data_IF_464297351250
#
_entry.id   IF_464297351250
#
_cell.length_a   1.000
_cell.length_b   1.000
_cell.length_c   1.000
_cell.angle_alpha   90.00
_cell.angle_beta   90.00
_cell.angle_gamma   90.00
#
_symmetry.space_group_name_H-M   'P 1'
#
loop_
_entity.id
_entity.type
_entity.pdbx_description
1 polymer ?
#
# COMPACT_ATOMS: atom_id res chain seq x y z
N UNK A 1 11.63 -20.62 -17.78
CA UNK A 1 10.67 -20.09 -17.83
C UNK A 1 9.16 -20.62 -16.37
N UNK A 2 9.88 -21.60 -15.84
CA UNK A 2 9.43 -22.28 -14.64
C UNK A 2 9.36 -21.23 -13.64
N UNK A 3 10.12 -20.31 -13.64
CA UNK A 3 10.35 -19.48 -11.89
C UNK A 3 9.11 -18.30 -12.40
N UNK A 4 9.18 -17.51 -13.02
CA UNK A 4 8.45 -16.23 -13.83
C UNK A 4 6.83 -16.40 -13.32
N UNK A 5 6.58 -17.28 -13.62
CA UNK A 5 5.13 -17.22 -12.73
C UNK A 5 4.92 -17.53 -11.61
N UNK A 6 5.94 -17.97 -10.77
CA UNK A 6 5.66 -18.13 -9.57
C UNK A 6 6.55 -16.77 -8.53
N UNK A 7 7.40 -16.23 -8.90
CA UNK A 7 8.38 -15.20 -8.96
C UNK A 7 6.82 -13.86 -8.73
N UNK A 8 6.16 -13.77 -10.05
CA UNK A 8 5.16 -13.03 -10.60
C UNK A 8 3.91 -12.96 -9.41
N UNK A 9 3.32 -14.76 -9.00
CA UNK A 9 1.68 -14.94 -8.25
C UNK A 9 2.63 -14.40 -7.09
N UNK A 10 3.76 -14.80 -6.39
CA UNK A 10 4.32 -14.37 -4.77
C UNK A 10 4.21 -12.56 -4.76
N UNK A 11 4.82 -12.05 -5.96
CA UNK A 11 5.06 -10.42 -5.71
C UNK A 11 3.31 -9.78 -5.80
N UNK A 12 2.31 -10.47 -6.35
CA UNK A 12 1.02 -10.42 -6.24
C UNK A 12 0.23 -10.31 -5.03
N UNK A 13 0.84 -11.64 -4.38
CA UNK A 13 0.27 -12.18 -3.05
C UNK A 13 0.81 -11.13 -1.94
N UNK A 14 2.28 -11.14 -1.88
CA UNK A 14 2.46 -9.60 -1.12
C UNK A 14 3.27 -8.89 -2.13
N UNK A 15 2.65 -7.41 -2.25
CA UNK A 15 3.43 -6.59 -3.44
C UNK A 15 4.67 -6.19 -2.50
N UNK A 16 4.64 -5.90 -1.05
CA UNK A 16 5.77 -5.62 -0.10
C UNK A 16 7.47 -6.30 -0.30
N UNK A 17 7.16 -7.65 -0.81
CA UNK A 17 8.06 -8.77 -0.48
C UNK A 17 9.47 -8.05 -1.25
N UNK A 18 10.28 -8.45 -0.56
CA UNK A 18 11.48 -8.13 -1.06
C UNK A 18 12.37 -9.09 -2.08
N UNK A 19 13.33 -8.36 -3.16
CA UNK A 19 13.93 -9.24 -3.54
C UNK A 19 15.00 -10.36 -3.28
N UNK A 20 15.04 -10.34 -2.40
CA UNK A 20 16.11 -11.21 -0.86
C UNK A 20 15.35 -12.31 -0.43
N UNK A 21 14.27 -12.30 0.17
CA UNK A 21 13.16 -13.37 0.81
C UNK A 21 12.84 -13.88 -0.21
N UNK A 22 12.14 -13.27 -2.07
CA UNK A 22 11.80 -14.11 -3.34
C UNK A 22 13.09 -15.27 -3.64
N UNK A 23 14.60 -14.79 -3.89
CA UNK A 23 15.35 -15.31 -3.81
C UNK A 23 15.53 -16.56 -3.23
N UNK A 24 15.75 -16.35 -1.90
CA UNK A 24 15.55 -17.18 -0.63
C UNK A 24 14.54 -18.60 -0.55
N UNK A 25 13.22 -18.09 -0.59
CA UNK A 25 11.84 -18.72 -1.05
C UNK A 25 12.11 -19.51 -1.75
N UNK A 26 12.34 -19.40 -2.97
CA UNK A 26 12.07 -20.12 -4.24
C UNK A 26 13.41 -20.36 -4.98
N UNK A 27 14.51 -20.56 -4.05
CA UNK A 27 15.78 -20.97 -4.52
C UNK A 27 16.37 -21.20 -5.53
N UNK A 28 16.19 -19.21 -6.01
CA UNK A 28 17.10 -18.71 -7.26
C UNK A 28 17.82 -18.24 -6.95
N UNK A 29 18.98 -17.77 -7.98
CA UNK A 29 20.10 -16.70 -7.61
C UNK A 29 19.05 -15.28 -7.73
N UNK A 30 19.85 -14.24 -6.82
CA UNK A 30 19.22 -12.87 -6.64
C UNK A 30 19.31 -12.16 -7.84
N UNK A 31 20.01 -12.38 -8.53
CA UNK A 31 20.28 -11.56 -10.24
C UNK A 31 19.14 -11.87 -10.48
N UNK A 32 18.97 -13.49 -10.93
CA UNK A 32 17.49 -13.84 -11.96
C UNK A 32 16.46 -13.02 -11.40
N UNK A 33 16.16 -13.63 -10.12
CA UNK A 33 15.09 -12.17 -9.33
C UNK A 33 14.56 -11.07 -9.86
N UNK A 34 15.81 -10.09 -9.94
CA UNK A 34 16.04 -9.25 -10.24
C UNK A 34 16.17 -8.91 -11.63
N UNK A 35 16.22 -9.78 -12.56
CA UNK A 35 15.95 -9.95 -14.31
C UNK A 35 14.74 -9.39 -14.25
N UNK A 36 13.93 -10.88 -13.75
CA UNK A 36 12.50 -11.31 -13.86
C UNK A 36 11.88 -9.94 -13.35
N UNK A 37 12.01 -9.41 -12.49
CA UNK A 37 11.60 -8.49 -12.24
C UNK A 37 11.50 -6.98 -13.00
N UNK A 38 12.58 -6.75 -13.23
CA UNK A 38 13.01 -5.84 -14.35
C UNK A 38 11.98 -6.42 -15.82
N UNK A 39 12.31 -7.37 -16.36
CA UNK A 39 11.56 -7.85 -17.74
C UNK A 39 10.03 -7.74 -17.41
N UNK A 40 9.48 -8.11 -16.49
CA UNK A 40 8.22 -7.80 -16.11
C UNK A 40 7.50 -6.21 -15.70
N UNK A 41 8.46 -5.30 -15.96
CA UNK A 41 8.02 -3.71 -15.66
C UNK A 41 7.38 -3.92 -14.34
N UNK A 42 7.74 -4.68 -13.57
CA UNK A 42 7.45 -4.52 -11.76
C UNK A 42 7.79 -3.26 -11.16
N UNK A 43 7.33 -1.89 -11.21
CA UNK A 43 7.65 -0.94 -10.22
C UNK A 43 7.55 -1.68 -8.31
N UNK A 44 9.07 -1.92 -8.22
CA UNK A 44 8.55 -2.20 -6.75
C UNK A 44 9.13 -1.11 -5.84
N UNK A 45 7.71 -0.22 -5.84
CA UNK A 45 7.33 1.36 -4.79
C UNK A 45 6.90 0.69 -3.63
N UNK A 46 7.55 0.74 -2.01
CA UNK A 46 7.08 0.59 -1.06
C UNK A 46 5.95 1.58 -0.69
N UNK A 47 4.58 1.10 -0.59
CA UNK A 47 3.47 2.18 0.10
C UNK A 47 3.46 2.28 1.40
N UNK A 48 4.11 3.50 1.86
CA UNK A 48 3.49 3.89 3.13
C UNK A 48 2.45 3.99 3.27
N UNK A 49 2.18 2.54 4.78
CA UNK A 49 0.84 2.36 5.07
C UNK A 49 0.88 2.92 6.72
N UNK A 50 -0.16 4.07 6.98
CA UNK A 50 0.37 4.53 8.54
C UNK A 50 -0.03 3.80 9.48
N UNK A 51 -0.82 2.29 9.26
CA UNK A 51 -1.45 1.74 10.56
C UNK A 51 -1.98 0.51 9.80
N UNK A 52 -1.02 -0.26 10.61
CA UNK A 52 -1.03 -2.34 10.19
C UNK A 52 -2.22 -2.41 11.22
N UNK A 53 -3.73 -2.55 10.51
CA UNK A 53 -5.06 -3.10 11.22
C UNK A 53 -4.86 -4.28 11.60
N UNK A 54 -5.05 -4.90 12.72
CA UNK A 54 -5.59 -6.11 12.98
C UNK A 54 -6.87 -6.87 12.89
N UNK A 55 -7.33 -8.21 12.80
CA UNK A 55 -8.04 -9.11 11.98
C UNK A 55 -9.21 -7.95 11.95
N UNK A 56 -9.63 -8.23 13.11
CA UNK A 56 -11.01 -7.37 13.99
C UNK A 56 -11.38 -5.91 13.77
N UNK A 57 -10.13 -5.34 13.24
CA UNK A 57 -10.50 -3.74 13.04
C UNK A 57 -10.57 -3.75 11.45
N UNK A 58 -10.05 -4.87 10.48
CA UNK A 58 -9.85 -5.14 8.82
C UNK A 58 -11.52 -5.34 9.03
N UNK A 59 -12.45 -6.46 9.55
CA UNK A 59 -13.39 -6.77 9.40
C UNK A 59 -14.25 -5.66 9.90
N UNK A 60 -14.59 -4.79 10.85
CA UNK A 60 -15.13 -3.37 11.46
C UNK A 60 -15.22 -2.41 10.66
N UNK A 61 -13.67 -2.28 9.47
CA UNK A 61 -13.81 -1.36 8.70
C UNK A 61 -13.91 -2.12 7.20
N UNK A 62 -14.20 -3.50 7.15
CA UNK A 62 -15.26 -3.33 5.60
C UNK A 62 -16.64 -3.62 6.22
N UNK A 63 -17.06 -3.87 7.31
CA UNK A 63 -18.87 -3.73 7.80
C UNK A 63 -19.21 -2.19 7.73
N UNK A 64 -18.29 -1.28 8.37
CA UNK A 64 -18.99 -0.17 7.96
C UNK A 64 -18.60 0.52 6.85
N UNK A 65 -17.78 0.46 5.73
CA UNK A 65 -17.44 0.90 4.64
C UNK A 65 -18.96 -0.29 3.64
N UNK A 66 -19.15 -1.12 3.63
CA UNK A 66 -20.44 -1.83 3.22
C UNK A 66 -21.31 -1.08 3.63
N UNK A 67 -21.81 -0.69 4.61
CA UNK A 67 -23.09 -0.14 5.61
C UNK A 67 -23.07 1.07 4.86
N UNK A 68 -22.55 2.15 4.51
CA UNK A 68 -22.15 3.16 3.82
C UNK A 68 -22.13 2.98 2.44
N UNK A 69 -21.67 2.05 1.57
CA UNK A 69 -22.08 2.36 0.85
C UNK A 69 -23.45 1.70 0.40
N UNK A 70 -23.77 0.84 0.64
CA UNK A 70 -25.00 0.33 0.74
C UNK A 70 -26.63 1.71 1.00
N UNK A 71 -25.98 2.79 1.88
CA UNK A 71 -26.49 4.11 1.95
C UNK A 71 -26.74 5.28 0.88
N UNK A 72 -25.55 5.17 0.43
CA UNK A 72 -25.39 5.46 -0.63
C UNK A 72 -26.15 5.18 -1.70
N UNK A 73 -26.30 4.16 -2.08
CA UNK A 73 -26.77 3.76 -3.04
C UNK A 73 -28.72 3.81 -3.30
N UNK A 74 -28.87 3.77 -2.01
CA UNK A 74 -30.12 4.30 -1.61
C UNK A 74 -30.48 5.54 -1.81
N UNK A 75 -29.29 6.55 -1.39
CA UNK A 75 -29.99 7.75 -1.24
C UNK A 75 -28.58 8.62 -1.82
N UNK A 76 -29.34 9.15 -2.79
CA UNK A 76 -27.76 9.64 -3.98
C UNK A 76 -27.06 11.06 -3.23
N UNK A 77 -28.22 11.83 -2.70
CA UNK A 77 -28.10 13.25 -1.56
C UNK A 77 -27.66 12.73 -0.26
N UNK A 78 -27.14 11.08 0.50
CA UNK A 78 -26.55 11.07 1.67
C UNK A 78 -25.68 12.14 1.81
N UNK A 79 -24.42 11.84 0.91
CA UNK A 79 -23.11 12.66 1.08
C UNK A 79 -23.42 14.00 0.91
N UNK A 80 -24.45 14.66 0.23
CA UNK A 80 -24.60 15.99 0.26
C UNK A 80 -24.73 16.91 1.98
N UNK A 81 -25.36 15.98 2.84
CA UNK A 81 -26.14 16.17 4.22
C UNK A 81 -24.52 15.46 5.44
N UNK A 82 -23.36 15.31 5.28
CA UNK A 82 -22.23 14.64 5.60
C UNK A 82 -21.41 16.05 5.82
N UNK A 83 -21.20 15.95 7.42
CA UNK A 83 -20.49 17.67 7.38
C UNK A 83 -18.66 16.81 8.06
N UNK A 84 -17.97 16.54 7.66
CA UNK A 84 -16.15 15.98 8.15
C UNK A 84 -15.52 17.22 8.94
N UNK A 85 -14.68 17.15 10.14
CA UNK A 85 -13.56 17.71 10.42
C UNK A 85 -12.55 16.66 10.60
N UNK A 86 -11.70 17.26 10.44
CA UNK A 86 -9.97 16.91 10.87
C UNK A 86 -9.11 18.07 11.08
N UNK A 87 -8.43 17.35 11.77
CA UNK A 87 -7.22 18.64 12.53
C UNK A 87 -6.17 17.99 11.95
N UNK A 88 -5.72 18.71 11.14
CA UNK A 88 -3.86 18.61 10.54
C UNK A 88 -3.00 19.70 11.24
N UNK A 89 -1.72 18.77 11.56
CA UNK A 89 -0.71 20.12 12.05
C UNK A 89 -0.26 20.95 11.07
N UNK A 90 -0.13 22.05 11.32
CA UNK A 90 0.54 22.77 10.19
C UNK A 90 1.91 23.69 10.49
N UNK A 91 2.74 22.76 10.31
CA UNK A 91 4.44 23.52 10.62
C UNK A 91 4.51 24.63 10.29
N UNK A 92 4.79 25.58 11.65
CA UNK A 92 5.50 26.80 11.84
C UNK A 92 6.66 27.49 10.51
N UNK A 93 7.33 26.17 10.40
CA UNK A 93 8.49 26.26 9.55
C UNK A 93 8.92 24.94 8.56
N UNK A 94 8.81 25.17 7.62
CA UNK A 94 8.97 24.04 6.89
C UNK A 94 10.07 24.22 5.88
N UNK A 95 11.43 23.74 6.23
CA UNK A 95 12.49 23.64 5.77
C UNK A 95 12.44 22.94 4.39
N UNK A 96 12.34 24.14 3.13
CA UNK A 96 12.44 24.34 1.78
C UNK A 96 13.94 23.36 1.46
N UNK A 97 15.04 23.32 2.04
CA UNK A 97 16.75 23.37 1.82
C UNK A 97 16.59 22.11 3.01
N UNK A 98 17.98 21.45 2.50
CA UNK A 98 18.42 20.19 3.40
C UNK A 98 19.16 21.07 3.99
N UNK A 99 19.91 22.29 4.37
CA UNK A 99 21.05 23.19 5.22
C UNK A 99 19.66 24.24 6.00
N UNK A 100 18.76 24.32 5.61
CA UNK A 100 17.87 25.01 7.29
C UNK A 100 17.40 24.19 8.05
N UNK A 101 17.44 22.70 7.44
CA UNK A 101 17.04 21.39 8.08
C UNK A 101 17.53 21.16 9.51
N UNK A 102 18.62 21.22 9.10
CA UNK A 102 20.25 21.17 9.96
C UNK A 102 20.24 22.03 11.12
N UNK A 103 19.96 23.36 11.03
CA UNK A 103 20.17 24.56 12.12
C UNK A 103 19.11 24.04 13.83
#
# INVERSE_FOLDING_TARGET
>A
MENIDEVHDMILSDRQIGLKPTSEELNILYDCVHHIVYDLDIKKSGKWIPICLNVDQKHARVEASSSICARFEKDADFLCRVVTMDETWVYFYDPKTKQQSME
#
